data_IF_446280697647
#
_entry.id   IF_446280697647
#
_cell.length_a   1.000
_cell.length_b   1.000
_cell.length_c   1.000
_cell.angle_alpha   90.00
_cell.angle_beta   90.00
_cell.angle_gamma   90.00
#
_symmetry.space_group_name_H-M   'P 1'
#
loop_
_entity.id
_entity.type
_entity.pdbx_description
1 polymer ?
#
# COMPACT_ATOMS: atom_id res chain seq x y z
N UNK A 1 15.76 -17.42 -28.80
CA UNK A 1 15.93 -18.61 -29.42
C UNK A 1 15.36 -19.52 -28.10
N UNK A 2 13.57 -19.02 -28.16
CA UNK A 2 13.00 -19.71 -27.59
C UNK A 2 11.52 -20.13 -27.70
N UNK A 3 11.40 -20.11 -29.35
CA UNK A 3 10.22 -20.21 -30.18
C UNK A 3 9.92 -21.21 -30.61
N UNK A 4 11.05 -22.04 -31.24
CA UNK A 4 10.88 -23.20 -31.83
C UNK A 4 10.14 -24.66 -31.00
N UNK A 5 10.46 -24.08 -29.94
CA UNK A 5 9.88 -25.46 -28.60
C UNK A 5 8.20 -25.06 -28.45
N UNK A 6 8.14 -24.01 -28.85
CA UNK A 6 6.69 -23.45 -27.87
C UNK A 6 5.88 -23.83 -29.28
N UNK A 7 6.34 -23.40 -30.74
CA UNK A 7 5.60 -23.35 -31.60
C UNK A 7 5.44 -24.91 -32.29
N UNK A 8 6.33 -25.52 -31.87
CA UNK A 8 6.05 -27.77 -31.65
C UNK A 8 5.20 -27.61 -30.92
N UNK A 9 4.92 -27.37 -29.89
CA UNK A 9 3.84 -27.94 -29.10
C UNK A 9 2.69 -27.51 -29.55
N UNK A 10 2.53 -25.94 -30.26
CA UNK A 10 1.06 -25.62 -30.41
C UNK A 10 0.60 -26.29 -31.51
N UNK A 11 1.58 -26.73 -32.87
CA UNK A 11 1.63 -27.88 -33.74
C UNK A 11 0.91 -28.70 -33.55
N UNK A 12 1.67 -29.06 -32.17
CA UNK A 12 0.97 -30.75 -32.16
C UNK A 12 -0.61 -30.97 -31.17
N UNK A 13 -0.88 -30.10 -30.55
CA UNK A 13 -1.87 -29.25 -30.04
C UNK A 13 -2.94 -29.21 -30.97
N UNK A 14 -3.22 -28.55 -31.67
CA UNK A 14 -3.89 -28.37 -32.88
C UNK A 14 -3.89 -29.60 -33.74
N UNK A 15 -3.11 -30.50 -33.92
CA UNK A 15 -2.98 -31.92 -34.79
C UNK A 15 -3.95 -32.74 -33.48
N UNK A 16 -3.65 -32.76 -32.52
CA UNK A 16 -4.45 -33.86 -31.78
C UNK A 16 -6.07 -33.44 -31.74
N UNK A 17 -6.53 -31.63 -31.90
CA UNK A 17 -7.73 -31.50 -31.48
C UNK A 17 -8.38 -31.81 -33.15
N UNK A 18 -7.84 -31.57 -34.37
CA UNK A 18 -8.07 -31.97 -35.95
C UNK A 18 -8.61 -33.50 -35.71
N UNK A 19 -7.54 -34.35 -34.86
CA UNK A 19 -7.95 -35.74 -34.65
C UNK A 19 -9.26 -35.79 -34.09
N UNK A 20 -9.39 -35.38 -33.05
CA UNK A 20 -10.83 -35.47 -32.11
C UNK A 20 -12.10 -34.67 -32.46
N UNK A 21 -11.66 -33.82 -33.23
CA UNK A 21 -13.00 -33.27 -34.14
C UNK A 21 -13.37 -33.77 -35.02
N UNK A 22 -12.46 -34.78 -35.58
CA UNK A 22 -12.89 -35.60 -37.11
C UNK A 22 -12.15 -34.46 -38.17
N UNK A 23 -11.63 -33.68 -38.10
CA UNK A 23 -11.37 -33.07 -39.28
C UNK A 23 -10.16 -33.15 -40.52
N UNK A 24 -9.12 -34.32 -39.29
CA UNK A 24 -8.06 -34.42 -39.77
C UNK A 24 -8.45 -36.14 -39.95
N UNK A 25 -9.13 -36.57 -40.97
CA UNK A 25 -9.02 -38.06 -40.66
C UNK A 25 -7.44 -38.47 -41.20
N UNK A 26 -6.84 -39.69 -40.28
CA UNK A 26 -6.05 -40.11 -40.67
C UNK A 26 -5.80 -40.87 -41.60
N UNK A 27 -5.24 -40.52 -43.32
CA UNK A 27 -5.27 -41.25 -44.00
C UNK A 27 -4.57 -42.78 -44.26
N UNK A 28 -5.40 -43.40 -43.30
CA UNK A 28 -4.96 -44.63 -43.40
C UNK A 28 -6.06 -45.18 -44.47
N UNK A 29 -5.41 -45.37 -45.66
CA UNK A 29 -5.85 -45.84 -46.79
C UNK A 29 -6.76 -47.38 -46.27
N UNK A 30 -7.33 -47.41 -45.74
CA UNK A 30 -8.49 -48.86 -44.84
C UNK A 30 -9.82 -48.16 -45.03
N UNK A 31 -10.55 -48.75 -45.98
CA UNK A 31 -11.82 -49.53 -45.79
C UNK A 31 -13.08 -48.57 -46.00
N UNK A 32 -13.43 -48.25 -46.94
CA UNK A 32 -15.04 -47.76 -47.31
C UNK A 32 -15.48 -48.67 -48.42
N UNK A 33 -14.56 -48.95 -49.56
CA UNK A 33 -14.62 -49.55 -50.51
C UNK A 33 -13.68 -50.54 -51.37
N UNK A 34 -13.34 -51.45 -50.80
CA UNK A 34 -11.59 -51.95 -51.65
C UNK A 34 -11.97 -53.19 -50.80
N UNK A 35 -12.89 -54.29 -51.53
CA UNK A 35 -13.38 -55.67 -51.43
C UNK A 35 -12.45 -56.36 -52.60
N UNK A 36 -10.74 -56.34 -51.82
CA UNK A 36 -9.34 -56.83 -53.01
C UNK A 36 -8.45 -57.72 -51.70
N UNK A 37 -8.67 -58.12 -50.47
CA UNK A 37 -7.86 -58.96 -49.96
C UNK A 37 -8.56 -60.87 -50.05
N UNK A 38 -7.30 -61.69 -50.80
CA UNK A 38 -7.62 -62.84 -51.37
C UNK A 38 -7.82 -63.80 -50.04
N UNK A 39 -7.65 -63.81 -48.73
CA UNK A 39 -7.44 -64.13 -47.90
C UNK A 39 -7.97 -64.51 -46.47
N UNK A 40 -9.47 -64.03 -46.17
CA UNK A 40 -9.65 -63.99 -44.56
C UNK A 40 -11.42 -64.62 -45.38
N UNK A 41 -11.14 -66.26 -44.40
CA UNK A 41 -12.26 -67.20 -44.23
C UNK A 41 -14.15 -66.41 -44.06
N UNK A 42 -14.04 -65.48 -43.23
CA UNK A 42 -15.44 -65.07 -43.30
C UNK A 42 -15.78 -63.76 -43.90
N UNK A 43 -14.56 -62.96 -43.99
CA UNK A 43 -14.76 -61.81 -45.72
C UNK A 43 -16.03 -62.62 -46.42
N UNK A 44 -15.38 -63.88 -47.14
CA UNK A 44 -15.83 -64.59 -48.24
C UNK A 44 -17.09 -64.69 -48.23
N UNK A 45 -18.09 -65.11 -47.12
CA UNK A 45 -19.50 -64.68 -47.11
C UNK A 45 -19.91 -63.58 -47.14
N UNK A 46 -19.52 -62.60 -46.51
CA UNK A 46 -19.75 -60.95 -47.17
C UNK A 46 -19.53 -60.58 -48.61
N UNK A 47 -18.60 -60.69 -48.89
CA UNK A 47 -18.27 -60.68 -50.66
C UNK A 47 -19.32 -61.60 -51.29
N UNK A 48 -19.64 -62.62 -51.20
CA UNK A 48 -20.39 -63.67 -51.68
C UNK A 48 -21.85 -62.91 -51.73
N UNK A 49 -22.42 -61.90 -50.35
CA UNK A 49 -23.50 -61.78 -50.12
C UNK A 49 -23.31 -60.14 -51.16
N UNK A 50 -22.35 -59.33 -51.03
CA UNK A 50 -22.02 -58.22 -52.08
C UNK A 50 -22.28 -58.72 -53.96
N UNK A 51 -21.88 -59.81 -54.08
CA UNK A 51 -22.02 -60.53 -55.12
C UNK A 51 -23.60 -60.47 -55.68
N UNK A 52 -23.86 -61.29 -54.82
CA UNK A 52 -25.52 -61.76 -55.39
C UNK A 52 -26.00 -60.80 -55.14
N UNK A 53 -25.69 -59.20 -54.62
CA UNK A 53 -26.46 -58.24 -54.36
C UNK A 53 -26.33 -57.57 -55.59
N UNK A 54 -25.15 -57.39 -56.15
CA UNK A 54 -24.60 -56.91 -57.64
C UNK A 54 -25.32 -57.60 -58.74
N UNK A 55 -25.74 -59.17 -58.80
CA UNK A 55 -26.25 -59.90 -59.78
C UNK A 55 -27.94 -59.88 -59.56
N UNK A 56 -28.31 -59.45 -58.07
CA UNK A 56 -29.87 -59.40 -57.96
C UNK A 56 -30.17 -57.72 -58.79
N UNK A 57 -29.26 -57.09 -59.06
CA UNK A 57 -29.62 -55.72 -59.41
C UNK A 57 -29.32 -55.11 -60.93
N UNK A 58 -28.22 -56.29 -61.32
CA UNK A 58 -27.89 -56.54 -62.99
C UNK A 58 -29.01 -57.58 -63.45
N UNK A 59 -29.71 -58.13 -62.95
CA UNK A 59 -30.80 -58.98 -63.30
C UNK A 59 -31.84 -58.03 -63.20
N UNK A 60 -32.18 -57.30 -62.01
CA UNK A 60 -33.60 -56.37 -62.16
C UNK A 60 -33.64 -55.78 -63.25
N UNK A 61 -32.31 -55.15 -63.52
CA UNK A 61 -32.07 -54.28 -64.77
C UNK A 61 -32.45 -54.81 -66.23
N UNK A 62 -32.18 -56.18 -66.47
CA UNK A 62 -32.71 -56.63 -67.53
C UNK A 62 -33.66 -56.73 -68.13
N UNK A 63 -33.98 -57.42 -69.47
CA UNK A 63 -35.20 -57.07 -70.04
C UNK A 63 -36.42 -58.53 -69.86
N UNK A 64 -37.19 -58.91 -69.87
CA UNK A 64 -37.82 -59.92 -69.55
C UNK A 64 -37.63 -61.27 -70.56
N UNK A 65 -37.39 -60.80 -71.63
CA UNK A 65 -36.73 -62.17 -72.53
C UNK A 65 -35.45 -62.68 -72.24
N UNK A 66 -34.21 -61.25 -72.15
CA UNK A 66 -32.98 -61.90 -71.93
C UNK A 66 -33.17 -63.34 -69.96
N UNK A 67 -34.17 -61.87 -69.19
CA UNK A 67 -33.75 -63.32 -68.00
C UNK A 67 -34.67 -64.49 -68.52
N UNK A 68 -35.46 -64.47 -69.21
CA UNK A 68 -35.95 -66.05 -69.43
C UNK A 68 -34.65 -66.95 -70.59
N UNK A 69 -33.95 -66.03 -71.18
CA UNK A 69 -33.14 -66.64 -72.00
C UNK A 69 -31.99 -67.47 -70.91
N UNK A 70 -32.29 -66.80 -69.88
CA UNK A 70 -30.70 -67.17 -68.72
C UNK A 70 -31.25 -68.09 -67.97
N UNK A 71 -32.44 -68.33 -67.92
CA UNK A 71 -33.51 -69.17 -66.84
C UNK A 71 -33.59 -70.63 -67.67
N UNK A 72 -33.85 -70.59 -69.13
CA UNK A 72 -33.46 -71.59 -69.50
C UNK A 72 -32.44 -72.10 -69.54
N UNK A 73 -30.81 -71.37 -69.25
CA UNK A 73 -29.63 -72.51 -69.18
C UNK A 73 -29.06 -73.13 -67.87
N UNK A 74 -30.07 -72.53 -66.72
CA UNK A 74 -30.07 -73.53 -65.56
C UNK A 74 -30.79 -74.64 -65.72
N UNK A 75 -30.02 -75.82 -65.37
CA UNK A 75 -30.95 -77.12 -65.30
C UNK A 75 -32.57 -77.55 -63.77
N UNK A 76 -33.29 -77.18 -64.37
CA UNK A 76 -34.28 -77.65 -63.72
C UNK A 76 -34.05 -78.83 -62.02
N UNK A 77 -32.87 -79.19 -61.93
CA UNK A 77 -32.77 -79.71 -61.10
C UNK A 77 -31.82 -79.17 -60.18
N UNK A 78 -31.24 -77.64 -60.55
CA UNK A 78 -30.33 -77.27 -59.70
C UNK A 78 -30.85 -75.99 -58.83
N UNK A 79 -31.93 -75.75 -59.81
CA UNK A 79 -33.27 -74.84 -59.06
C UNK A 79 -33.88 -75.09 -58.21
N UNK A 80 -34.62 -76.63 -58.57
CA UNK A 80 -35.31 -77.44 -57.37
C UNK A 80 -34.70 -77.89 -55.99
N UNK A 81 -33.38 -78.18 -56.51
CA UNK A 81 -32.55 -78.25 -55.04
C UNK A 81 -31.97 -77.01 -54.25
N UNK A 82 -31.86 -75.96 -54.94
CA UNK A 82 -32.04 -74.20 -54.47
C UNK A 82 -33.22 -74.05 -53.45
N UNK A 83 -34.03 -74.45 -54.04
CA UNK A 83 -35.77 -74.10 -53.51
C UNK A 83 -35.79 -74.87 -52.28
N UNK A 84 -35.06 -76.35 -52.17
CA UNK A 84 -35.56 -77.37 -51.17
C UNK A 84 -34.64 -77.40 -49.93
N UNK A 85 -33.20 -76.48 -50.15
CA UNK A 85 -32.35 -75.94 -49.44
C UNK A 85 -32.76 -74.61 -48.87
N UNK A 86 -33.04 -73.85 -49.38
CA UNK A 86 -33.73 -72.68 -48.98
C UNK A 86 -35.50 -72.44 -47.92
N UNK A 87 -36.04 -73.77 -48.31
CA UNK A 87 -36.80 -74.29 -47.45
C UNK A 87 -36.74 -75.10 -46.43
N UNK A 88 -35.80 -75.87 -46.40
CA UNK A 88 -35.53 -76.70 -45.15
C UNK A 88 -34.24 -76.02 -44.19
N UNK A 89 -34.08 -75.21 -44.28
CA UNK A 89 -33.18 -74.02 -43.18
C UNK A 89 -34.25 -73.72 -42.51
N UNK A 90 -35.59 -73.35 -43.17
CA UNK A 90 -36.52 -72.56 -42.37
C UNK A 90 -37.02 -73.27 -41.64
N UNK A 91 -37.06 -74.76 -41.62
CA UNK A 91 -38.02 -76.29 -40.72
C UNK A 91 -37.25 -76.56 -39.87
N UNK A 92 -36.00 -76.49 -39.73
CA UNK A 92 -35.11 -77.07 -38.80
C UNK A 92 -35.10 -77.00 -37.40
N UNK A 93 -35.48 -75.57 -37.67
CA UNK A 93 -35.44 -75.17 -35.56
C UNK A 93 -35.81 -75.27 -34.40
N UNK A 94 -36.39 -76.88 -34.60
CA UNK A 94 -36.74 -76.91 -33.35
C UNK A 94 -36.98 -78.99 -33.03
N UNK A 95 -35.75 -78.58 -31.61
CA UNK A 95 -35.59 -79.94 -31.02
C UNK A 95 -35.70 -79.79 -29.79
N UNK A 96 -36.78 -80.50 -29.24
CA UNK A 96 -37.82 -80.09 -27.75
C UNK A 96 -36.57 -80.84 -27.13
N UNK A 97 -35.74 -80.28 -25.91
CA UNK A 97 -34.69 -81.06 -24.84
C UNK A 97 -33.53 -79.61 -24.71
N UNK A 98 -33.27 -79.12 -25.72
CA UNK A 98 -32.20 -77.91 -25.04
C UNK A 98 -32.96 -76.81 -24.80
N UNK A 99 -34.21 -75.99 -25.55
CA UNK A 99 -34.61 -74.89 -25.69
C UNK A 99 -34.49 -74.78 -23.94
N UNK A 100 -34.93 -75.66 -22.84
CA UNK A 100 -35.05 -75.01 -21.65
C UNK A 100 -33.88 -74.77 -20.89
N UNK A 101 -32.36 -75.51 -21.52
CA UNK A 101 -31.22 -75.34 -21.11
C UNK A 101 -30.31 -73.97 -21.44
N UNK A 102 -31.04 -73.39 -22.32
CA UNK A 102 -31.05 -72.34 -23.39
C UNK A 102 -31.90 -71.08 -22.84
N UNK A 103 -32.96 -71.07 -22.20
CA UNK A 103 -34.26 -70.61 -21.89
C UNK A 103 -33.46 -70.08 -20.50
N UNK A 104 -32.80 -71.05 -19.44
CA UNK A 104 -32.72 -70.81 -18.21
C UNK A 104 -31.29 -70.02 -18.00
N UNK A 105 -30.32 -70.43 -19.06
CA UNK A 105 -29.30 -69.43 -19.29
C UNK A 105 -29.26 -68.28 -19.31
N UNK A 106 -30.33 -68.10 -20.36
CA UNK A 106 -30.74 -66.35 -21.00
C UNK A 106 -31.34 -65.70 -19.66
N UNK A 107 -31.99 -66.06 -18.95
CA UNK A 107 -32.60 -66.19 -17.59
C UNK A 107 -31.88 -65.11 -16.59
N UNK A 108 -30.53 -66.66 -16.12
CA UNK A 108 -29.61 -66.11 -15.80
C UNK A 108 -28.72 -64.63 -15.86
N UNK A 109 -28.55 -64.69 -17.11
CA UNK A 109 -27.66 -63.42 -17.80
C UNK A 109 -28.46 -62.30 -18.00
N UNK A 110 -29.66 -62.50 -17.81
CA UNK A 110 -30.89 -61.24 -17.54
C UNK A 110 -30.32 -60.75 -16.16
N UNK A 111 -30.86 -61.75 -15.13
CA UNK A 111 -30.27 -61.25 -13.52
C UNK A 111 -28.96 -60.89 -13.74
N UNK A 112 -28.21 -61.32 -14.23
CA UNK A 112 -26.76 -60.67 -14.19
C UNK A 112 -26.80 -59.85 -14.67
N UNK A 113 -27.41 -59.07 -15.58
CA UNK A 113 -27.71 -57.78 -16.03
C UNK A 113 -28.45 -56.94 -15.64
N UNK A 114 -29.11 -57.20 -15.14
CA UNK A 114 -29.85 -56.29 -13.91
C UNK A 114 -29.16 -56.25 -12.82
N UNK A 115 -28.77 -57.19 -12.19
CA UNK A 115 -27.36 -56.70 -11.47
C UNK A 115 -26.28 -55.85 -11.67
N UNK A 116 -25.97 -55.88 -12.67
CA UNK A 116 -25.18 -55.59 -12.69
C UNK A 116 -24.93 -53.58 -13.09
N UNK A 117 -26.57 -53.58 -13.97
CA UNK A 117 -27.29 -52.25 -13.94
C UNK A 117 -27.47 -51.63 -12.39
N UNK A 118 -27.70 -51.94 -11.86
CA UNK A 118 -27.87 -51.79 -10.15
C UNK A 118 -26.52 -51.29 -9.80
N UNK A 119 -25.62 -52.03 -9.78
CA UNK A 119 -24.08 -51.80 -9.69
C UNK A 119 -23.56 -50.27 -9.93
N UNK A 120 -23.79 -50.19 -11.48
CA UNK A 120 -23.27 -49.27 -12.62
C UNK A 120 -24.16 -48.36 -11.75
N UNK A 121 -25.62 -48.10 -11.61
CA UNK A 121 -26.00 -46.95 -11.12
C UNK A 121 -26.20 -46.65 -9.52
N UNK A 122 -25.65 -47.28 -8.69
CA UNK A 122 -24.87 -47.02 -7.34
C UNK A 122 -23.66 -46.40 -7.33
N UNK A 123 -22.34 -46.99 -8.68
CA UNK A 123 -21.42 -46.51 -8.66
C UNK A 123 -21.59 -45.09 -9.32
N UNK A 124 -22.52 -45.10 -9.93
CA UNK A 124 -22.59 -43.40 -10.85
C UNK A 124 -23.07 -42.56 -9.93
N UNK A 125 -24.26 -42.54 -9.09
CA UNK A 125 -24.47 -41.79 -7.43
C UNK A 125 -23.41 -41.21 -6.94
N UNK A 126 -22.40 -42.53 -6.53
CA UNK A 126 -21.32 -42.94 -5.36
C UNK A 126 -20.77 -41.41 -6.27
N UNK A 127 -19.99 -41.47 -7.56
CA UNK A 127 -19.14 -40.66 -8.36
C UNK A 127 -19.61 -39.00 -8.66
N UNK A 128 -20.95 -39.20 -8.67
CA UNK A 128 -21.47 -37.78 -8.68
C UNK A 128 -21.52 -37.46 -7.04
N UNK A 129 -22.08 -37.70 -6.15
CA UNK A 129 -22.08 -37.43 -4.58
C UNK A 129 -20.26 -36.88 -4.34
N UNK A 130 -19.24 -37.72 -5.08
CA UNK A 130 -18.20 -37.17 -4.56
C UNK A 130 -17.63 -35.96 -5.49
N UNK A 131 -18.03 -35.75 -6.72
CA UNK A 131 -18.25 -35.14 -7.87
C UNK A 131 -18.41 -33.53 -7.15
N UNK A 132 -19.78 -33.60 -6.35
CA UNK A 132 -20.48 -32.84 -5.80
C UNK A 132 -19.29 -31.90 -4.42
N UNK A 133 -18.88 -32.99 -3.81
CA UNK A 133 -17.96 -32.71 -2.69
C UNK A 133 -16.87 -32.07 -2.66
N UNK A 134 -16.07 -32.77 -3.91
CA UNK A 134 -15.29 -31.30 -4.74
C UNK A 134 -15.43 -30.27 -4.69
N UNK A 135 -16.01 -30.19 -5.68
CA UNK A 135 -16.76 -28.79 -5.97
C UNK A 135 -17.06 -28.15 -4.44
N UNK A 136 -17.85 -28.39 -3.93
CA UNK A 136 -18.25 -27.91 -2.06
C UNK A 136 -16.07 -27.57 -1.32
N UNK A 137 -15.91 -28.37 -1.76
CA UNK A 137 -14.08 -28.18 -1.19
C UNK A 137 -13.43 -27.06 -1.78
N UNK A 138 -13.51 -26.91 -3.15
CA UNK A 138 -13.09 -26.10 -4.23
C UNK A 138 -13.46 -24.93 -3.45
N UNK A 139 -14.88 -24.62 -3.38
CA UNK A 139 -15.57 -23.67 -3.04
C UNK A 139 -15.11 -22.53 -1.85
N UNK A 140 -15.16 -23.86 -0.76
CA UNK A 140 -14.75 -23.53 1.02
C UNK A 140 -13.37 -23.20 0.75
N UNK A 141 -12.21 -23.76 -0.53
CA UNK A 141 -10.86 -23.44 -0.25
C UNK A 141 -11.08 -21.53 -1.19
N UNK A 142 -11.62 -21.53 -2.06
CA UNK A 142 -11.55 -20.22 -2.68
C UNK A 142 -11.71 -18.97 -1.74
N UNK A 143 -13.10 -19.38 -0.81
CA UNK A 143 -13.59 -18.32 -0.12
C UNK A 143 -12.56 -18.28 1.48
N UNK A 144 -11.64 -18.81 1.63
CA UNK A 144 -10.89 -18.99 2.79
C UNK A 144 -9.25 -18.12 1.89
N UNK A 145 -9.38 -18.42 0.20
CA UNK A 145 -8.14 -17.84 -0.05
C UNK A 145 -8.24 -16.14 0.00
N UNK A 146 -9.81 -15.87 -0.34
CA UNK A 146 -9.96 -14.82 -0.47
C UNK A 146 -10.00 -13.59 0.77
N UNK A 147 -10.45 -14.72 2.03
CA UNK A 147 -10.03 -14.12 3.20
C UNK A 147 -8.90 -14.11 3.74
N UNK A 148 -7.85 -14.60 3.32
CA UNK A 148 -6.32 -14.82 3.56
C UNK A 148 -5.89 -13.56 2.80
N UNK A 149 -6.03 -13.10 1.46
CA UNK A 149 -5.64 -12.06 0.89
C UNK A 149 -6.26 -10.50 1.27
N UNK A 150 -7.63 -10.39 2.08
CA UNK A 150 -8.49 -9.47 2.63
C UNK A 150 -7.64 -9.49 4.09
N UNK A 151 -7.18 -10.07 4.51
CA UNK A 151 -6.37 -9.93 6.10
C UNK A 151 -5.28 -9.65 6.02
N UNK A 152 -4.47 -10.13 4.29
CA UNK A 152 -2.89 -9.85 4.14
C UNK A 152 -2.98 -8.65 3.62
N UNK A 153 -4.21 -7.90 2.98
CA UNK A 153 -4.36 -6.21 2.74
C UNK A 153 -3.84 -5.50 3.75
N UNK A 154 -5.28 -5.73 4.61
CA UNK A 154 -5.16 -4.84 5.94
C UNK A 154 -4.16 -5.14 6.83
N UNK A 155 -3.36 -5.85 6.88
CA UNK A 155 -2.09 -6.14 7.51
C UNK A 155 -0.82 -5.12 7.18
N UNK A 156 -0.91 -5.34 5.15
CA UNK A 156 0.10 -4.25 4.71
C UNK A 156 -0.31 -2.71 4.74
N UNK A 157 -1.78 -2.23 4.91
CA UNK A 157 -2.07 -1.40 5.09
C UNK A 157 -1.46 -1.15 6.74
N UNK A 158 -1.94 -1.64 7.99
CA UNK A 158 -1.60 -1.36 9.29
C UNK A 158 -0.16 -0.98 9.41
N UNK A 159 1.07 -1.99 8.29
CA UNK A 159 2.07 -1.80 8.45
C UNK A 159 2.75 -0.65 7.88
N UNK A 160 2.21 0.02 6.93
CA UNK A 160 2.22 1.71 6.11
C UNK A 160 2.17 2.37 7.12
N UNK A 161 0.79 2.18 7.45
CA UNK A 161 0.23 3.57 8.46
C UNK A 161 1.19 3.34 9.99
N UNK A 162 1.61 2.17 10.51
CA UNK A 162 2.53 2.10 11.57
C UNK A 162 3.39 3.10 11.30
N UNK A 163 4.13 2.72 10.38
CA UNK A 163 5.37 3.75 9.68
C UNK A 163 5.05 4.86 9.34
N UNK A 164 4.35 5.03 8.97
CA UNK A 164 4.06 6.79 8.94
C UNK A 164 3.72 7.51 10.44
N UNK A 165 3.22 6.59 11.29
CA UNK A 165 3.44 7.48 12.65
C UNK A 165 4.29 7.64 13.43
N UNK A 166 5.26 6.26 13.02
CA UNK A 166 6.79 6.31 13.75
C UNK A 166 7.45 7.67 13.10
N UNK A 167 7.34 7.84 11.97
CA UNK A 167 7.84 8.63 11.03
C UNK A 167 7.68 10.47 11.46
N UNK A 168 5.96 10.17 12.02
CA UNK A 168 5.99 11.57 12.60
C UNK A 168 6.61 11.90 14.37
N UNK A 169 6.09 10.65 14.49
CA UNK A 169 6.92 10.83 16.22
C UNK A 169 8.06 11.36 16.29
N UNK A 170 9.19 10.34 15.21
CA UNK A 170 10.41 11.07 15.47
C UNK A 170 10.69 12.55 14.91
N UNK A 171 9.93 13.01 13.90
CA UNK A 171 9.83 14.24 13.73
C UNK A 171 9.59 15.52 14.75
N UNK A 172 8.55 14.83 15.48
CA UNK A 172 7.88 15.33 16.89
C UNK A 172 8.73 15.65 18.09
N UNK A 173 9.72 14.40 18.74
CA UNK A 173 10.59 14.09 18.96
C UNK A 173 11.85 15.47 18.36
N UNK A 174 12.08 15.47 17.42
CA UNK A 174 13.67 16.38 16.89
C UNK A 174 12.93 18.00 17.17
N UNK A 175 11.45 18.07 16.83
CA UNK A 175 11.04 19.39 17.19
C UNK A 175 10.63 19.73 18.16
N UNK A 176 10.30 18.93 19.68
CA UNK A 176 10.77 18.96 20.94
C UNK A 176 12.07 19.10 21.29
N UNK A 177 12.94 18.44 21.21
CA UNK A 177 14.47 18.85 21.66
C UNK A 177 15.09 19.88 20.85
N UNK A 178 14.91 20.25 19.63
CA UNK A 178 15.18 21.95 19.56
C UNK A 178 14.32 22.97 19.74
N UNK A 179 12.37 23.02 20.73
CA UNK A 179 12.30 23.91 21.42
C UNK A 179 13.07 23.87 22.84
N UNK A 180 13.27 22.68 23.39
CA UNK A 180 13.98 23.01 24.53
C UNK A 180 15.48 23.60 24.30
N UNK A 181 16.34 23.50 23.28
CA UNK A 181 17.01 24.07 22.80
C UNK A 181 17.03 25.36 22.95
N UNK A 182 15.96 26.40 22.51
CA UNK A 182 15.43 27.19 21.65
C UNK A 182 15.36 27.97 23.51
N UNK A 183 14.16 27.05 24.15
CA UNK A 183 13.79 27.72 25.78
C UNK A 183 14.90 28.03 26.40
N UNK A 184 16.47 27.17 26.66
CA UNK A 184 17.53 27.01 27.56
C UNK A 184 18.02 28.32 27.27
N UNK A 185 18.76 28.64 26.00
CA UNK A 185 18.94 29.82 24.84
C UNK A 185 18.04 31.22 25.09
N UNK A 186 17.16 31.02 25.73
CA UNK A 186 15.98 32.52 25.67
C UNK A 186 16.44 32.56 27.56
N UNK A 187 16.07 31.64 28.08
CA UNK A 187 16.27 31.73 29.67
C UNK A 187 18.01 32.42 29.99
N UNK A 188 18.70 32.04 29.44
CA UNK A 188 19.86 32.10 29.52
C UNK A 188 20.05 33.72 28.89
N UNK A 189 19.70 34.19 27.79
CA UNK A 189 20.04 35.70 26.86
C UNK A 189 18.41 36.95 28.56
N UNK A 190 17.64 35.99 28.77
CA UNK A 190 16.74 36.80 30.01
C UNK A 190 17.39 36.92 31.18
N UNK A 191 18.42 36.11 32.07
CA UNK A 191 19.45 36.24 32.66
C UNK A 191 20.39 37.24 32.70
N UNK A 192 21.22 36.94 31.60
CA UNK A 192 21.53 38.13 31.22
C UNK A 192 21.36 39.79 30.93
N UNK A 193 19.76 40.02 30.72
CA UNK A 193 19.52 40.78 30.61
C UNK A 193 19.16 41.65 32.32
N UNK A 194 18.95 40.24 33.08
CA UNK A 194 18.20 40.50 34.38
C UNK A 194 19.62 41.64 34.99
N UNK A 195 20.56 41.19 35.01
CA UNK A 195 22.13 41.18 35.54
C UNK A 195 22.53 42.79 34.97
N UNK A 196 22.51 42.99 33.83
CA UNK A 196 22.66 44.23 32.84
C UNK A 196 21.54 45.46 33.31
N UNK A 197 20.36 44.97 33.72
CA UNK A 197 19.22 45.68 34.39
C UNK A 197 19.71 46.05 36.07
N UNK A 198 20.40 45.02 36.71
CA UNK A 198 20.18 45.65 38.03
C UNK A 198 21.66 46.11 38.18
N UNK A 199 22.73 46.41 37.14
CA UNK A 199 24.05 46.96 36.93
C UNK A 199 23.22 48.69 36.32
N UNK A 200 21.94 48.64 35.92
CA UNK A 200 21.57 50.24 35.71
C UNK A 200 20.50 50.59 37.36
N UNK A 201 20.02 49.62 37.60
CA UNK A 201 19.25 50.36 39.00
C UNK A 201 20.26 51.07 39.55
N UNK A 202 21.67 49.93 40.08
CA UNK A 202 23.04 50.42 40.85
C UNK A 202 23.31 51.54 40.45
N UNK A 203 23.52 51.77 39.58
CA UNK A 203 24.06 53.17 38.64
C UNK A 203 22.75 54.41 38.61
N UNK A 204 21.63 53.92 38.88
CA UNK A 204 20.89 54.85 38.60
C UNK A 204 20.79 55.83 40.24
N UNK A 205 20.83 54.45 41.30
CA UNK A 205 20.67 54.88 42.55
C UNK A 205 22.26 56.14 43.23
N UNK A 206 22.85 55.37 42.40
CA UNK A 206 24.39 56.43 42.53
C UNK A 206 24.45 57.80 41.80
N UNK A 207 23.65 57.94 41.00
CA UNK A 207 23.24 59.29 40.18
C UNK A 207 22.13 59.87 41.11
N UNK A 208 21.06 59.35 42.17
CA UNK A 208 20.52 59.92 43.00
C UNK A 208 21.23 60.50 43.96
N UNK A 209 22.14 59.75 44.83
CA UNK A 209 22.82 59.97 45.85
C UNK A 209 23.51 60.90 45.66
N UNK A 210 24.51 61.30 43.92
CA UNK A 210 25.22 62.27 44.03
C UNK A 210 24.00 63.47 44.03
N UNK A 211 23.29 63.47 43.08
CA UNK A 211 22.30 64.76 43.39
C UNK A 211 21.81 65.23 44.33
N UNK A 212 21.38 64.39 45.18
CA UNK A 212 21.67 64.66 46.58
C UNK A 212 22.63 65.45 46.89
N UNK A 213 23.93 64.72 47.12
CA UNK A 213 25.11 65.47 47.75
C UNK A 213 25.47 66.85 47.00
N UNK A 214 25.05 66.82 45.60
CA UNK A 214 25.28 68.11 45.07
C UNK A 214 24.24 69.27 45.83
N UNK A 215 22.96 68.73 45.86
CA UNK A 215 22.27 69.61 46.24
C UNK A 215 22.43 70.22 47.97
N UNK A 216 22.84 69.16 49.05
CA UNK A 216 23.46 69.57 49.99
C UNK A 216 24.94 70.72 49.78
N UNK A 217 25.63 69.82 49.19
CA UNK A 217 26.82 71.21 48.55
C UNK A 217 26.45 72.50 48.28
N UNK A 218 25.06 72.62 47.39
CA UNK A 218 24.62 73.72 47.19
C UNK A 218 24.23 74.72 48.20
N UNK A 219 23.72 74.01 49.01
CA UNK A 219 22.59 75.07 50.38
C UNK A 219 24.01 75.44 51.38
N UNK A 220 24.97 74.53 51.39
CA UNK A 220 25.97 74.95 51.86
C UNK A 220 27.13 76.13 51.53
N UNK A 221 27.51 75.82 50.38
CA UNK A 221 27.81 76.97 49.68
C UNK A 221 26.95 78.49 49.70
N UNK A 222 25.60 78.21 49.58
CA UNK A 222 24.72 79.50 49.93
C UNK A 222 24.81 79.74 51.10
N UNK A 223 25.16 79.27 52.24
CA UNK A 223 25.08 79.97 53.56
C UNK A 223 26.44 80.57 53.87
N UNK A 224 27.34 79.61 52.89
CA UNK A 224 29.11 80.58 53.26
C UNK A 224 28.74 81.84 52.65
N UNK A 225 27.82 82.24 51.72
CA UNK A 225 27.45 82.98 50.42
C UNK A 225 27.24 84.13 51.58
N UNK A 226 26.15 84.25 52.26
CA UNK A 226 25.11 84.70 52.74
C UNK A 226 25.86 85.23 54.00
N UNK A 227 26.94 84.01 54.78
CA UNK A 227 27.92 84.62 55.81
C UNK A 227 29.01 85.49 55.50
N UNK A 228 29.67 85.43 54.18
CA UNK A 228 30.47 86.60 53.69
C UNK A 228 29.82 88.04 53.33
N UNK A 229 28.93 87.73 53.24
CA UNK A 229 28.11 89.04 52.60
C UNK A 229 27.87 89.34 54.16
N UNK A 230 27.49 89.22 54.89
CA UNK A 230 27.44 89.54 56.40
C UNK A 230 28.87 90.86 57.10
N UNK A 231 29.95 89.83 56.85
CA UNK A 231 31.11 89.91 57.30
C UNK A 231 31.19 90.97 56.69
N UNK A 232 31.58 90.97 55.38
CA UNK A 232 31.64 91.95 53.99
C UNK A 232 31.25 93.52 54.56
N UNK A 233 29.68 93.31 55.02
CA UNK A 233 28.80 94.75 55.60
C UNK A 233 29.39 95.07 56.63
N UNK A 234 29.63 93.92 57.73
CA UNK A 234 29.88 94.38 58.92
C UNK A 234 31.88 95.25 59.04
N UNK A 235 32.42 95.03 58.28
CA UNK A 235 34.06 95.19 57.66
C UNK A 235 34.01 96.57 56.94
N UNK A 236 32.91 96.92 56.29
CA UNK A 236 32.91 97.82 55.39
C UNK A 236 32.00 99.22 56.98
N UNK A 237 30.97 99.09 57.76
CA UNK A 237 30.60 99.39 59.03
C UNK A 237 31.72 100.19 59.74
N UNK A 238 32.64 98.93 60.37
CA UNK A 238 33.55 98.99 60.99
C UNK A 238 35.06 100.10 60.29
N UNK A 239 35.22 100.13 59.01
CA UNK A 239 35.46 100.78 58.17
C UNK A 239 35.25 102.58 58.17
N UNK A 240 34.06 102.46 58.20
CA UNK A 240 33.52 104.17 58.23
C UNK A 240 33.66 104.85 60.20
N UNK A 241 33.43 104.01 60.87
CA UNK A 241 33.81 104.10 62.16
C UNK A 241 34.96 104.38 62.51
N UNK A 242 36.03 104.04 62.14
CA UNK A 242 37.29 103.93 61.86
C UNK A 242 37.59 105.23 61.50
N UNK A 243 37.23 105.80 59.94
CA UNK A 243 37.43 106.57 59.28
C UNK A 243 36.70 108.39 60.09
N UNK A 244 35.47 107.57 60.70
CA UNK A 244 35.22 109.04 61.19
C UNK A 244 35.69 109.62 62.61
N UNK A 245 36.13 108.60 63.32
CA UNK A 245 37.42 108.33 64.50
C UNK A 245 38.43 108.99 64.44
N UNK A 246 38.98 108.80 62.81
CA UNK A 246 40.89 109.54 63.03
C UNK A 246 39.87 110.47 62.25
N UNK A 247 38.97 110.89 61.59
CA UNK A 247 38.66 112.57 61.53
C UNK A 247 38.35 113.38 62.99
N UNK A 248 37.79 112.39 63.46
CA UNK A 248 37.87 113.24 65.20
C UNK A 248 39.12 113.62 65.44
N UNK A 249 39.90 112.66 66.04
CA UNK A 249 41.11 112.67 66.24
C UNK A 249 41.38 113.46 65.64
N UNK A 250 42.06 114.04 64.13
CA UNK A 250 42.34 114.85 63.60
C UNK A 250 41.81 116.41 64.26
N UNK A 251 40.71 116.25 64.22
CA UNK A 251 40.14 117.70 64.68
C UNK A 251 40.06 117.74 66.07
N UNK A 252 40.44 116.94 66.91
CA UNK A 252 40.92 117.33 68.19
C UNK A 252 42.76 117.42 68.56
N UNK A 253 43.16 117.11 67.88
CA UNK A 253 44.43 117.32 67.56
C UNK A 253 44.90 119.16 67.24
N UNK A 254 44.16 119.36 65.47
CA UNK A 254 43.68 120.77 65.52
C UNK A 254 43.83 122.10 66.27
N UNK A 255 42.30 121.53 66.98
CA UNK A 255 42.14 122.04 68.78
C UNK A 255 43.09 122.15 69.20
N UNK A 256 43.80 120.90 69.86
CA UNK A 256 44.76 121.39 70.88
C UNK A 256 45.85 121.88 70.59
N UNK A 257 46.41 122.12 68.85
CA UNK A 257 47.17 123.09 68.55
C UNK A 257 46.66 124.59 68.43
N UNK A 258 45.71 124.46 68.17
CA UNK A 258 45.25 126.06 68.30
C UNK A 258 44.83 126.55 69.89
N UNK A 259 44.93 125.64 71.01
CA UNK A 259 44.91 126.20 72.17
C UNK A 259 46.25 126.20 72.71
N UNK A 260 47.13 125.16 72.82
CA UNK A 260 48.66 126.01 72.48
C UNK A 260 49.33 126.91 71.95
N UNK A 261 48.85 127.06 71.25
CA UNK A 261 48.77 128.80 70.09
C UNK A 261 48.33 129.98 71.07
N UNK A 262 47.10 130.01 71.81
CA UNK A 262 46.40 131.08 73.00
C UNK A 262 46.36 130.89 74.39
N UNK A 263 47.04 129.70 74.80
CA UNK A 263 48.06 130.19 75.77
C UNK A 263 49.28 129.80 75.92
N UNK A 264 49.95 131.11 75.84
CA UNK A 264 51.33 131.65 76.53
C UNK A 264 51.54 130.51 77.56
N UNK A 265 52.22 129.24 77.75
CA UNK A 265 53.11 128.62 78.81
C UNK A 265 54.25 128.72 78.17
N UNK A 266 55.23 130.06 78.66
CA UNK A 266 56.67 129.81 79.11
C UNK A 266 56.53 127.91 80.47
N UNK A 267 57.26 127.42 79.97
CA UNK A 267 58.07 126.62 80.78
C UNK A 267 59.59 126.37 80.44
N UNK A 268 61.05 127.23 81.06
CA UNK A 268 62.10 127.28 80.56
C UNK A 268 62.34 125.45 80.49
N UNK A 269 63.78 125.69 80.00
CA UNK A 269 64.45 124.28 80.11
C UNK A 269 65.47 124.60 81.09
N UNK A 270 65.55 123.30 81.87
CA UNK A 270 66.58 122.83 82.70
C UNK A 270 67.84 121.42 82.98
N UNK A 271 68.82 121.17 82.42
CA UNK A 271 69.40 120.14 82.63
C UNK A 271 69.28 118.86 81.48
#
# INVERSE_FOLDING_TARGET
>A
MMSDASDMLAAALEQMDGIIAGSKALEYSNGIFDCQSPTSPFMGSLRALHLVEDLRGLLEMMEADEKEGLRCQIPDSTAETLVEWLQSQMTNGHLPGNGDVYQERLARLENDKESLVLQVSVLTDQVEAQGEKIRDLEFCLEEHREKLNATEEMLQQELLSRTSLETQKLDLMAEISNLKLKLTAVEKDRLDYEDRFRDTEGLMQEINDLRLRVSEMDTEKLQYEKKLKSTKEELASLKEQLEEKESEVKRLQEKLVCKMKGEGIEILDRA
#
